data_IF_023766470849
#
_entry.id   IF_023766470849
#
_cell.length_a   1.000
_cell.length_b   1.000
_cell.length_c   1.000
_cell.angle_alpha   90.00
_cell.angle_beta   90.00
_cell.angle_gamma   90.00
#
_symmetry.space_group_name_H-M   'P 1'
#
loop_
_entity.id
_entity.type
_entity.pdbx_description
1 polymer ?
#
# COMPACT_ATOMS: atom_id res chain seq x y z
N UNK A 1 11.36 5.98 -4.65
CA UNK A 1 10.85 6.88 -5.15
C UNK A 1 9.47 5.94 -5.29
N UNK A 2 9.56 4.95 -5.78
CA UNK A 2 7.75 4.39 -6.00
C UNK A 2 6.83 4.73 -4.76
N UNK A 3 7.54 4.06 -4.03
CA UNK A 3 6.94 3.92 -2.45
C UNK A 3 6.41 5.11 -2.18
N UNK A 4 7.28 6.27 -1.80
CA UNK A 4 7.32 7.53 -1.53
C UNK A 4 5.74 8.37 -2.01
N UNK A 5 6.43 8.27 -3.64
CA UNK A 5 4.94 8.87 -4.51
C UNK A 5 3.71 8.56 -3.69
N UNK A 6 3.32 7.74 -3.84
CA UNK A 6 2.36 7.07 -3.25
C UNK A 6 1.60 7.38 -2.10
N UNK A 7 2.95 7.36 -1.34
CA UNK A 7 2.67 7.73 0.55
C UNK A 7 2.28 9.33 0.35
N UNK A 8 2.82 10.34 -0.19
CA UNK A 8 2.63 11.53 -0.40
C UNK A 8 1.68 12.10 -0.75
N UNK A 9 1.06 11.31 -1.67
CA UNK A 9 -0.07 11.16 -2.82
C UNK A 9 -1.37 11.00 -1.30
N UNK A 10 -1.44 9.64 -1.19
CA UNK A 10 -2.12 9.28 -0.11
C UNK A 10 -2.41 10.21 1.41
N UNK A 11 -1.04 10.65 1.46
CA UNK A 11 -0.99 11.88 3.14
C UNK A 11 -1.76 13.11 2.59
N UNK A 12 -1.15 13.58 1.72
CA UNK A 12 -1.79 14.86 0.56
C UNK A 12 -3.18 14.61 0.85
N UNK A 13 -4.05 13.71 0.07
CA UNK A 13 -5.85 13.66 0.21
C UNK A 13 -6.33 13.44 1.83
N UNK A 14 -5.71 12.95 2.45
CA UNK A 14 -5.99 12.48 4.05
C UNK A 14 -5.65 13.89 4.87
N UNK A 15 -4.92 14.72 4.26
CA UNK A 15 -4.80 16.18 5.38
C UNK A 15 -6.23 16.76 5.24
N UNK A 16 -7.18 16.99 4.56
CA UNK A 16 -8.09 17.43 4.73
C UNK A 16 -9.62 16.96 4.43
N UNK A 17 -10.35 16.88 5.12
CA UNK A 17 -12.03 16.14 4.68
C UNK A 17 -12.38 16.89 3.58
N UNK A 18 -12.07 17.97 2.87
CA UNK A 18 -12.43 18.44 1.65
C UNK A 18 -11.85 17.79 0.32
N UNK A 19 -10.47 17.58 0.41
CA UNK A 19 -9.58 16.95 -0.15
C UNK A 19 -9.84 15.61 -0.30
N UNK A 20 -10.24 14.79 0.54
CA UNK A 20 -10.71 13.77 0.53
C UNK A 20 -12.25 13.66 0.29
N UNK A 21 -12.92 13.95 0.38
CA UNK A 21 -14.07 13.83 -0.14
C UNK A 21 -14.21 14.50 -1.66
N UNK A 22 -13.26 15.06 -2.20
CA UNK A 22 -13.19 15.31 -3.63
C UNK A 22 -12.71 13.53 -4.55
N UNK A 23 -11.75 13.67 -3.38
CA UNK A 23 -11.04 12.12 -4.45
C UNK A 23 -12.34 10.73 -4.10
N UNK A 24 -13.46 10.66 -3.04
CA UNK A 24 -14.36 10.00 -3.18
C UNK A 24 -15.42 10.24 -4.41
N UNK A 25 -15.09 11.47 -4.89
CA UNK A 25 -15.79 11.78 -6.12
C UNK A 25 -15.04 11.06 -7.58
N UNK A 26 -13.93 11.64 -6.96
CA UNK A 26 -13.43 10.87 -8.70
C UNK A 26 -13.28 9.25 -8.22
N UNK A 27 -13.37 8.56 -6.73
CA UNK A 27 -13.39 7.10 -6.36
C UNK A 27 -15.04 6.36 -7.57
N UNK A 28 -16.41 7.23 -7.55
CA UNK A 28 -17.61 7.35 -7.45
C UNK A 28 -17.76 7.90 -9.15
N UNK A 29 -16.60 8.63 -9.85
CA UNK A 29 -16.88 9.38 -11.66
C UNK A 29 -16.12 7.64 -12.60
N UNK A 30 -15.02 7.27 -11.28
CA UNK A 30 -14.63 6.31 -11.86
C UNK A 30 -14.72 5.01 -12.07
N UNK A 31 -16.09 4.98 -11.32
CA UNK A 31 -17.06 3.51 -10.87
C UNK A 31 -16.34 2.33 -10.42
N UNK A 32 -15.45 2.65 -9.75
CA UNK A 32 -14.64 1.69 -8.40
C UNK A 32 -15.35 1.21 -7.62
N UNK A 33 -15.72 0.04 -7.56
CA UNK A 33 -16.41 -0.95 -6.66
C UNK A 33 -15.89 -1.46 -5.45
N UNK A 34 -15.16 -0.46 -4.51
CA UNK A 34 -14.61 -0.37 -3.44
C UNK A 34 -14.69 0.41 -2.34
N UNK A 35 -15.32 -0.83 -1.24
CA UNK A 35 -15.72 0.23 -0.12
C UNK A 35 -14.52 0.67 0.78
N UNK A 36 -13.15 0.06 0.66
CA UNK A 36 -11.59 0.55 1.40
C UNK A 36 -11.89 2.11 1.53
N UNK A 37 -11.22 2.32 2.57
CA UNK A 37 -10.69 3.43 3.17
C UNK A 37 -9.41 3.41 2.51
N UNK A 38 -8.68 4.94 1.80
CA UNK A 38 -7.14 5.30 2.20
C UNK A 38 -6.53 4.71 3.41
N UNK A 39 -5.39 4.32 3.93
CA UNK A 39 -5.19 4.20 4.72
C UNK A 39 -3.50 4.64 4.85
N UNK A 40 -2.70 5.31 5.65
CA UNK A 40 -1.15 5.62 5.77
C UNK A 40 -0.87 4.31 6.40
N UNK A 41 0.59 4.38 5.93
CA UNK A 41 1.71 3.54 6.81
C UNK A 41 1.91 3.88 7.80
N UNK A 42 1.91 2.61 8.65
CA UNK A 42 2.56 2.98 10.37
C UNK A 42 3.42 2.59 10.39
N UNK A 43 4.69 2.80 10.80
CA UNK A 43 5.99 2.51 10.74
C UNK A 43 6.01 1.41 11.52
N UNK A 44 5.68 1.40 12.71
CA UNK A 44 5.43 0.28 13.91
C UNK A 44 4.74 -0.63 13.74
N UNK A 45 4.01 -1.18 12.65
CA UNK A 45 3.36 -2.40 11.96
C UNK A 45 3.88 -2.53 11.09
N UNK A 46 4.73 -3.53 11.29
CA UNK A 46 5.21 -4.35 9.92
C UNK A 46 4.11 -4.97 8.70
N UNK A 47 3.23 -4.54 8.76
CA UNK A 47 1.81 -5.04 7.93
C UNK A 47 1.51 -3.78 7.18
N UNK A 48 1.71 -2.81 7.80
CA UNK A 48 1.06 -1.62 7.57
C UNK A 48 1.14 -0.86 5.91
N UNK A 49 2.37 -1.30 5.28
CA UNK A 49 2.98 -1.20 4.37
C UNK A 49 1.85 -1.50 3.09
N UNK A 50 1.77 -2.90 3.25
CA UNK A 50 1.12 -3.52 2.63
C UNK A 50 -0.60 -3.13 2.41
N UNK A 51 -0.79 -3.07 3.37
CA UNK A 51 -2.32 -3.01 3.55
C UNK A 51 -2.61 -1.33 3.01
N UNK A 52 -2.09 -0.72 3.30
CA UNK A 52 -2.37 1.11 2.63
C UNK A 52 -1.99 0.69 1.15
N UNK A 53 -0.52 -0.36 0.63
CA UNK A 53 -0.31 -0.38 -1.18
C UNK A 53 -1.44 -1.20 -1.98
N UNK A 54 -2.12 -2.15 -1.43
CA UNK A 54 -3.17 -2.59 -1.33
C UNK A 54 -4.47 -2.13 -1.87
N UNK A 55 -4.67 -1.35 -0.95
CA UNK A 55 -5.77 -0.35 -1.26
C UNK A 55 -5.66 0.63 -2.35
N UNK A 56 -4.07 1.48 -2.17
CA UNK A 56 -4.15 2.14 -3.06
C UNK A 56 -4.15 1.93 -4.48
N UNK A 57 -3.88 0.99 -4.90
CA UNK A 57 -3.96 -0.23 -5.97
C UNK A 57 -5.58 -0.34 -6.37
N UNK A 58 -6.04 -0.24 -5.33
CA UNK A 58 -7.38 -0.12 -5.81
C UNK A 58 -7.82 1.09 -6.53
N UNK A 59 -7.05 1.98 -5.75
CA UNK A 59 -7.75 3.65 -5.92
C UNK A 59 -6.92 3.94 -7.60
N UNK A 60 -5.84 3.44 -8.19
CA UNK A 60 -4.92 4.00 -9.13
C UNK A 60 -5.69 5.00 -10.01
N UNK A 61 -6.84 4.51 -10.93
CA UNK A 61 -7.64 5.58 -11.74
C UNK A 61 -8.38 6.50 -11.09
N UNK A 62 -8.51 6.21 -9.68
CA UNK A 62 -9.15 7.61 -9.07
C UNK A 62 -7.95 8.58 -8.64
N UNK A 63 -6.25 8.31 -8.58
CA UNK A 63 -5.28 9.36 -8.14
C UNK A 63 -5.15 10.14 -9.57
N UNK A 64 -4.98 9.21 -10.50
CA UNK A 64 -5.24 9.74 -12.11
C UNK A 64 -6.46 10.59 -12.34
N UNK A 65 -7.63 10.49 -11.86
CA UNK A 65 -8.25 11.44 -12.23
C UNK A 65 -8.46 12.88 -11.53
N UNK A 66 -8.38 12.41 -9.73
CA UNK A 66 -7.92 13.44 -9.00
C UNK A 66 -6.68 14.58 -9.77
N UNK A 67 -5.70 14.22 -10.30
CA UNK A 67 -4.85 14.82 -11.04
C UNK A 67 -5.43 15.79 -11.50
N UNK A 68 -6.54 15.24 -12.60
CA UNK A 68 -7.14 16.15 -13.96
C UNK A 68 -7.73 17.20 -13.28
N UNK A 69 -8.53 16.73 -12.08
CA UNK A 69 -9.58 17.72 -11.43
C UNK A 69 -8.86 18.78 -10.33
N UNK A 70 -7.55 18.68 -9.61
CA UNK A 70 -7.21 19.34 -8.99
C UNK A 70 -5.47 19.53 -9.48
N UNK A 71 -5.45 20.89 -10.14
CA UNK A 71 -4.01 21.08 -10.77
C UNK A 71 -2.78 21.37 -9.50
N UNK A 72 -3.83 21.79 -8.16
CA UNK A 72 -3.13 21.87 -7.13
C UNK A 72 -1.74 20.87 -6.46
N UNK A 73 -2.61 19.65 -6.86
CA UNK A 73 -2.14 18.14 -6.69
C UNK A 73 -0.81 17.99 -6.41
N UNK A 74 -0.61 17.83 -8.28
CA UNK A 74 0.79 17.77 -8.68
C UNK A 74 2.00 18.34 -8.37
N UNK A 75 1.23 20.15 -8.30
CA UNK A 75 2.28 21.18 -7.49
C UNK A 75 2.76 20.84 -6.04
N UNK A 76 1.70 20.92 -5.30
CA UNK A 76 1.81 20.25 -3.75
C UNK A 76 2.67 19.12 -3.79
N UNK A 77 2.47 17.61 -4.74
CA UNK A 77 3.80 16.91 -3.87
C UNK A 77 4.79 16.72 -5.05
N UNK A 78 5.18 17.62 -6.00
CA UNK A 78 6.92 18.08 -6.39
C UNK A 78 6.96 18.81 -5.05
N UNK A 79 6.85 19.40 -4.45
CA UNK A 79 7.46 20.46 -3.38
C UNK A 79 7.71 19.35 -2.16
N UNK A 80 7.42 17.97 -2.16
CA UNK A 80 7.49 16.93 -1.05
C UNK A 80 8.65 15.78 -1.62
N UNK A 81 8.80 14.84 -0.90
CA UNK A 81 9.71 14.17 -1.00
C UNK A 81 9.74 13.21 -2.10
N UNK A 82 8.52 12.72 -2.78
CA UNK A 82 8.25 11.69 -3.65
C UNK A 82 8.82 12.17 -5.32
N UNK A 83 8.61 13.91 -4.95
CA UNK A 83 8.73 14.86 -6.37
C UNK A 83 7.46 14.13 -7.24
N UNK A 84 6.64 14.32 -7.11
CA UNK A 84 5.22 14.58 -7.92
C UNK A 84 4.59 13.71 -7.70
N UNK A 85 3.27 13.48 -8.74
CA UNK A 85 2.34 12.39 -8.36
C UNK A 85 2.73 10.83 -9.45
N UNK A 86 1.54 9.93 -8.75
CA UNK A 86 2.33 8.74 -8.97
C UNK A 86 1.83 8.85 -10.70
N UNK A 87 2.89 8.02 -11.00
CA UNK A 87 3.21 7.47 -12.43
C UNK A 87 2.56 6.42 -13.00
N UNK A 88 2.43 5.46 -14.46
CA UNK A 88 2.12 4.31 -14.77
C UNK A 88 3.31 3.25 -13.81
N UNK A 89 4.54 3.56 -14.49
CA UNK A 89 6.03 2.91 -13.69
C UNK A 89 6.10 2.25 -12.12
N UNK A 90 4.96 3.60 -11.34
CA UNK A 90 5.13 3.38 -9.89
C UNK A 90 4.04 2.48 -9.80
N UNK A 91 2.74 2.54 -10.67
CA UNK A 91 1.96 1.39 -10.14
C UNK A 91 2.08 -0.36 -10.43
N UNK A 92 3.05 -0.30 -11.76
CA UNK A 92 3.73 -1.41 -12.35
C UNK A 92 4.85 -1.88 -10.88
N UNK A 93 5.69 -1.05 -10.55
CA UNK A 93 6.60 -1.61 -8.99
C UNK A 93 5.85 -2.10 -7.90
N UNK A 94 4.51 -1.13 -7.97
CA UNK A 94 3.87 -1.27 -6.51
C UNK A 94 2.79 -2.88 -6.58
N UNK A 95 2.58 -2.96 -8.01
CA UNK A 95 1.86 -4.24 -8.14
C UNK A 95 2.81 -5.80 -8.08
N UNK A 96 4.06 -5.46 -8.47
CA UNK A 96 5.51 -6.42 -8.16
C UNK A 96 5.42 -6.49 -6.55
N UNK A 97 5.43 -5.56 -5.94
CA UNK A 97 5.70 -5.30 -4.22
C UNK A 97 4.83 -6.09 -3.47
N UNK A 98 3.59 -5.44 -3.74
CA UNK A 98 2.07 -6.19 -3.56
C UNK A 98 1.89 -7.73 -3.15
N UNK A 99 2.43 -8.19 -4.26
CA UNK A 99 2.19 -9.63 -4.49
C UNK A 99 3.36 -10.58 -3.99
N UNK A 100 4.67 -9.55 -3.46
CA UNK A 100 5.57 -9.89 -2.76
C UNK A 100 5.29 -10.24 -1.14
N UNK A 101 4.94 -9.09 -0.71
CA UNK A 101 4.08 -8.48 0.82
C UNK A 101 2.91 -9.47 0.85
N UNK A 102 2.06 -9.89 -0.15
CA UNK A 102 1.08 -10.57 0.29
C UNK A 102 1.00 -11.86 0.59
N UNK A 103 2.29 -12.77 0.12
CA UNK A 103 2.89 -13.84 0.81
C UNK A 103 3.24 -13.70 2.38
N UNK A 104 4.40 -12.86 2.88
CA UNK A 104 4.52 -12.82 4.15
C UNK A 104 3.49 -12.32 4.63
N UNK A 105 2.05 -11.46 4.46
CA UNK A 105 1.14 -11.01 5.25
C UNK A 105 -0.03 -12.27 5.40
N UNK A 106 0.29 -13.22 4.58
CA UNK A 106 -0.55 -14.47 4.75
C UNK A 106 0.03 -15.42 5.87
N UNK A 107 1.49 -15.46 5.52
CA UNK A 107 2.14 -16.32 6.43
C UNK A 107 1.79 -16.26 8.07
N UNK A 108 2.28 -14.46 8.11
CA UNK A 108 2.16 -14.27 8.99
C UNK A 108 0.91 -13.92 10.44
N UNK A 109 -0.42 -13.71 9.01
CA UNK A 109 -1.53 -14.29 9.38
C UNK A 109 -1.90 -15.69 10.37
N UNK A 110 -1.18 -16.59 9.43
CA UNK A 110 -1.60 -18.14 9.78
C UNK A 110 -0.88 -18.16 11.10
N UNK A 111 0.35 -17.78 11.46
CA UNK A 111 1.16 -17.86 12.67
C UNK A 111 0.40 -17.22 13.55
N UNK A 112 -0.08 -15.85 13.61
CA UNK A 112 -0.85 -15.02 14.56
C UNK A 112 -1.98 -15.25 15.16
N UNK A 113 -2.58 -16.39 14.08
CA UNK A 113 -4.16 -17.01 14.35
C UNK A 113 -4.03 -18.44 15.10
N UNK A 114 -2.95 -19.27 15.61
CA UNK A 114 -2.29 -20.18 15.81
C UNK A 114 -2.60 -20.06 17.55
N UNK A 115 -2.95 -20.47 18.46
CA UNK A 115 -3.45 -20.22 19.71
C UNK A 115 -2.49 -21.48 20.71
N UNK A 116 -1.73 -21.97 20.08
CA UNK A 116 -0.73 -23.41 20.13
C UNK A 116 0.54 -23.20 20.51
N UNK A 117 1.26 -23.62 21.11
CA UNK A 117 2.63 -23.65 21.28
C UNK A 117 3.06 -23.87 20.06
N UNK A 118 3.55 -22.74 18.83
CA UNK A 118 4.42 -22.85 17.26
C UNK A 118 5.60 -23.32 17.60
N UNK A 119 6.47 -22.93 18.47
CA UNK A 119 7.99 -23.39 18.04
C UNK A 119 8.04 -24.59 17.91
N UNK A 120 7.26 -25.65 18.69
CA UNK A 120 7.96 -27.13 18.47
C UNK A 120 7.81 -27.90 17.21
N UNK A 121 6.27 -26.96 16.43
CA UNK A 121 5.82 -27.59 15.23
C UNK A 121 6.68 -26.76 13.94
N UNK A 122 6.70 -25.71 13.97
CA UNK A 122 7.92 -25.34 12.69
C UNK A 122 9.17 -25.03 13.22
N UNK A 123 10.33 -25.75 13.96
CA UNK A 123 11.33 -25.57 14.28
C UNK A 123 12.21 -26.61 13.33
N UNK A 124 11.63 -27.72 12.63
CA UNK A 124 11.66 -28.34 11.63
C UNK A 124 12.01 -27.59 10.49
N UNK A 125 10.69 -27.14 9.92
CA UNK A 125 10.79 -26.29 8.90
C UNK A 125 12.07 -24.80 8.82
N UNK A 126 11.71 -24.57 10.12
CA UNK A 126 12.92 -23.29 10.08
C UNK A 126 14.22 -23.97 9.77
N UNK A 127 14.54 -25.07 10.66
CA UNK A 127 15.90 -26.20 10.08
C UNK A 127 16.48 -26.31 9.16
N UNK A 128 14.93 -26.40 8.27
CA UNK A 128 15.72 -26.95 6.62
C UNK A 128 15.56 -25.80 5.94
N UNK A 129 14.56 -25.04 6.17
CA UNK A 129 15.04 -23.49 5.04
C UNK A 129 16.35 -22.78 5.41
N UNK A 130 16.63 -22.84 7.11
CA UNK A 130 18.15 -22.64 7.06
C UNK A 130 19.18 -23.60 7.05
N UNK A 131 19.50 -24.91 6.52
CA UNK A 131 19.93 -25.49 5.99
C UNK A 131 20.08 -25.03 4.51
N UNK A 132 19.24 -25.18 3.53
CA UNK A 132 19.05 -24.87 1.95
C UNK A 132 19.34 -23.40 1.92
N UNK A 133 19.34 -22.21 2.86
CA UNK A 133 20.10 -21.20 2.82
C UNK A 133 21.37 -21.43 2.74
N UNK A 134 21.90 -22.74 3.49
CA UNK A 134 23.54 -22.26 3.76
C UNK A 134 24.47 -22.79 3.13
N UNK A 135 24.11 -23.75 2.11
CA UNK A 135 24.47 -23.63 0.48
C UNK A 135 24.69 -22.96 -0.23
#
# INVERSE_FOLDING_TARGET
MSLIRVWEAIRYIQQSPSWLQRFKTCVEKEKIESKALLRLDVPTRWNSTYQMLEVALRFERAFERYHEEDPCFERNLLEGDGGGRPMDFDWVILKGLVQMLQISYRVTLTVSGTTSTTSNVYLHDISEIAALLNE
#
